data_IF_006603947138
#
_entry.id   IF_006603947138
#
_cell.length_a   1.000
_cell.length_b   1.000
_cell.length_c   1.000
_cell.angle_alpha   90.00
_cell.angle_beta   90.00
_cell.angle_gamma   90.00
#
_symmetry.space_group_name_H-M   'P 1'
#
loop_
_entity.id
_entity.type
_entity.pdbx_description
1 polymer ?
#
# COMPACT_ATOMS: atom_id res chain seq x y z
N UNK A 1 21.69 9.10 -24.29
CA UNK A 1 20.74 8.84 -23.32
C UNK A 1 20.16 10.13 -22.90
N UNK A 2 19.01 10.88 -23.17
CA UNK A 2 18.58 11.94 -22.24
C UNK A 2 18.67 12.08 -20.75
N UNK A 3 19.71 12.98 -19.65
CA UNK A 3 20.03 12.26 -18.44
C UNK A 3 18.60 13.65 -17.96
N UNK A 4 17.89 14.36 -18.85
CA UNK A 4 17.20 15.13 -18.28
C UNK A 4 15.90 13.84 -17.69
N UNK A 5 15.30 12.72 -18.57
CA UNK A 5 14.41 11.69 -18.52
C UNK A 5 14.81 10.84 -17.01
N UNK A 6 15.87 11.23 -16.43
CA UNK A 6 15.64 10.79 -14.99
C UNK A 6 14.64 10.28 -14.44
N UNK A 7 14.25 11.22 -14.43
CA UNK A 7 12.71 11.17 -13.40
C UNK A 7 11.60 10.31 -13.90
N UNK A 8 11.80 9.91 -15.42
CA UNK A 8 10.78 9.40 -15.85
C UNK A 8 11.17 7.61 -15.24
N UNK A 9 12.40 6.83 -15.10
CA UNK A 9 12.45 5.96 -14.47
C UNK A 9 11.40 5.34 -13.08
N UNK A 10 11.30 4.07 -13.44
CA UNK A 10 9.90 3.79 -12.24
C UNK A 10 10.62 3.67 -10.81
N UNK A 11 9.63 3.67 -10.43
CA UNK A 11 9.63 3.71 -8.94
C UNK A 11 9.86 2.16 -8.30
N UNK A 12 10.59 1.74 -7.57
CA UNK A 12 9.66 0.72 -7.06
C UNK A 12 9.26 0.58 -5.77
N UNK A 13 8.19 0.28 -5.34
CA UNK A 13 7.39 0.28 -4.86
C UNK A 13 6.75 -1.45 -4.14
N UNK A 14 6.40 -0.98 -2.73
CA UNK A 14 5.70 -2.25 -1.97
C UNK A 14 4.02 -1.82 -1.44
N UNK A 15 3.24 -2.84 -0.86
CA UNK A 15 2.00 -2.35 -0.55
C UNK A 15 1.63 -3.95 0.19
N UNK A 16 0.63 -3.40 0.88
CA UNK A 16 -0.03 -4.57 1.82
C UNK A 16 -1.38 -4.77 1.35
N UNK A 17 -2.10 -5.81 1.24
CA UNK A 17 -3.34 -6.29 2.07
C UNK A 17 -3.67 -7.02 3.08
N UNK A 18 -4.28 -6.50 3.86
CA UNK A 18 -4.37 -7.22 5.48
C UNK A 18 -5.67 -7.23 5.67
N UNK A 19 -6.57 -7.85 5.66
CA UNK A 19 -7.43 -8.67 5.92
C UNK A 19 -8.04 -8.52 7.58
N UNK A 20 -8.92 -8.50 8.40
CA UNK A 20 -10.08 -8.92 9.37
C UNK A 20 -11.14 -8.47 9.93
N UNK A 21 -11.74 -9.70 9.81
CA UNK A 21 -13.19 -9.82 10.36
C UNK A 21 -13.78 -8.96 9.30
N UNK A 22 -13.28 -9.38 7.95
CA UNK A 22 -14.01 -8.72 6.97
C UNK A 22 -13.80 -7.32 6.31
N UNK A 23 -12.59 -6.82 6.97
CA UNK A 23 -12.45 -5.34 7.06
C UNK A 23 -10.93 -5.45 6.54
N UNK A 24 -10.37 -4.41 5.88
CA UNK A 24 -9.17 -3.99 5.30
C UNK A 24 -8.68 -3.19 5.97
N UNK A 25 -7.09 -3.24 6.37
CA UNK A 25 -6.35 -2.39 6.72
C UNK A 25 -5.91 -1.52 6.08
N UNK A 26 -6.45 0.43 6.05
CA UNK A 26 -5.82 1.05 5.25
C UNK A 26 -5.24 2.34 5.86
N UNK A 27 -4.27 2.85 5.36
CA UNK A 27 -4.21 4.26 5.75
C UNK A 27 -4.53 5.44 5.56
N UNK A 28 -5.41 6.68 6.48
CA UNK A 28 -5.77 7.93 6.19
C UNK A 28 -4.58 8.83 5.86
N UNK A 29 -4.36 9.56 4.63
CA UNK A 29 -2.92 10.02 4.59
C UNK A 29 -3.56 11.15 3.66
N UNK A 30 -2.25 12.72 4.36
CA UNK A 30 -2.66 13.48 3.36
C UNK A 30 -0.98 13.79 2.42
N UNK A 31 -1.78 13.72 1.14
CA UNK A 31 -1.34 13.98 -0.26
C UNK A 31 -1.87 15.17 -1.12
N UNK A 32 -0.61 16.34 -1.22
CA UNK A 32 -1.02 17.64 -2.02
C UNK A 32 -2.20 18.02 -1.79
N UNK A 33 -2.09 18.75 -0.23
CA UNK A 33 -3.00 18.96 0.42
C UNK A 33 -4.47 18.40 0.36
N UNK A 34 -4.86 17.16 0.40
CA UNK A 34 -6.00 16.01 0.40
C UNK A 34 -5.85 15.34 1.05
N UNK A 35 -6.67 14.72 1.75
CA UNK A 35 -7.00 13.90 2.89
C UNK A 35 -7.30 12.24 1.71
N UNK A 36 -6.26 11.45 1.87
CA UNK A 36 -6.84 10.53 0.52
C UNK A 36 -6.80 8.93 1.83
N UNK A 37 -7.01 7.72 1.37
CA UNK A 37 -7.00 6.37 1.64
C UNK A 37 -5.73 5.72 0.48
N UNK A 38 -5.09 4.61 1.08
CA UNK A 38 -4.65 3.76 0.70
C UNK A 38 -4.02 2.86 1.31
N UNK A 39 -3.90 1.79 0.71
CA UNK A 39 -3.22 0.26 1.40
C UNK A 39 -1.93 0.79 2.13
N UNK A 40 -1.46 -0.02 3.00
CA UNK A 40 -0.17 0.48 3.54
C UNK A 40 0.77 0.00 2.55
N UNK A 41 1.94 1.19 2.13
CA UNK A 41 2.14 1.20 0.92
C UNK A 41 4.02 2.27 1.10
N UNK A 42 5.02 1.85 0.31
CA UNK A 42 5.93 2.89 0.53
C UNK A 42 7.19 2.10 -0.36
N UNK A 43 7.81 2.98 -0.57
CA UNK A 43 9.74 3.13 -1.67
C UNK A 43 10.42 2.26 -1.08
N UNK A 44 10.69 0.94 -1.67
CA UNK A 44 12.01 -0.24 -1.57
C UNK A 44 13.46 0.75 -1.16
N UNK A 45 13.82 0.34 -0.07
CA UNK A 45 14.70 1.18 0.23
C UNK A 45 16.34 0.32 -0.22
N UNK A 46 17.29 1.08 -0.93
CA UNK A 46 18.51 0.39 -0.91
C UNK A 46 18.96 -1.15 -0.15
N UNK A 47 19.57 -2.10 -0.79
CA UNK A 47 19.57 -3.41 0.14
C UNK A 47 18.79 -4.09 1.17
N UNK A 48 17.29 -3.26 0.54
CA UNK A 48 16.48 -4.33 1.52
C UNK A 48 15.31 -5.03 0.63
N UNK A 49 14.83 -5.90 1.21
CA UNK A 49 14.31 -7.04 0.23
C UNK A 49 12.73 -6.70 0.10
N UNK A 50 12.20 -6.91 -0.91
CA UNK A 50 10.20 -6.25 -0.72
C UNK A 50 10.04 -7.07 0.31
N UNK A 51 9.92 -8.02 0.47
CA UNK A 51 9.00 -8.28 1.91
C UNK A 51 9.60 -7.61 3.09
N UNK A 52 10.51 -7.43 3.41
CA UNK A 52 11.58 -6.73 4.45
C UNK A 52 10.57 -4.90 4.11
N UNK A 53 10.48 -4.30 3.14
CA UNK A 53 10.07 -3.15 2.40
C UNK A 53 8.72 -3.14 3.35
N UNK A 54 7.93 -4.53 2.37
CA UNK A 54 6.42 -4.39 3.23
C UNK A 54 6.18 -4.44 4.35
N UNK A 55 6.87 -5.39 5.32
CA UNK A 55 6.57 -4.79 6.43
C UNK A 55 6.86 -3.99 7.90
N UNK A 56 8.12 -3.37 7.01
CA UNK A 56 8.75 -2.37 7.29
C UNK A 56 7.63 -1.27 7.12
N UNK A 57 7.02 -0.62 5.83
CA UNK A 57 6.24 0.10 5.35
C UNK A 57 5.15 -0.02 6.30
N UNK A 58 4.43 -1.05 6.46
CA UNK A 58 3.22 -1.67 6.61
C UNK A 58 3.00 -0.85 8.81
N UNK A 59 4.54 -1.02 9.24
CA UNK A 59 4.75 -0.76 10.47
C UNK A 59 4.69 0.10 10.66
N UNK A 60 5.16 1.33 9.84
CA UNK A 60 5.70 2.75 10.01
C UNK A 60 4.17 3.49 9.72
N UNK A 61 3.41 3.06 8.89
CA UNK A 61 2.16 3.42 8.78
C UNK A 61 0.93 3.22 9.21
N UNK A 62 0.75 2.07 10.16
CA UNK A 62 -0.41 1.93 10.72
C UNK A 62 0.36 1.13 12.23
N UNK A 63 1.28 0.68 12.74
CA UNK A 63 1.91 0.40 14.15
C UNK A 63 1.23 -1.33 13.92
N UNK A 64 1.13 -1.79 12.93
CA UNK A 64 0.41 -3.53 13.27
C UNK A 64 1.73 -4.21 12.48
N UNK A 65 1.96 -5.13 13.08
CA UNK A 65 3.20 -6.59 12.84
C UNK A 65 2.05 -7.20 12.26
N UNK A 66 2.50 -8.04 11.03
CA UNK A 66 1.78 -8.61 10.29
C UNK A 66 3.32 -9.69 9.45
N UNK A 67 2.35 -10.43 9.31
CA UNK A 67 3.05 -12.13 8.99
C UNK A 67 2.35 -11.88 7.46
N UNK A 68 3.66 -11.53 6.50
CA UNK A 68 3.38 -11.93 4.78
C UNK A 68 3.17 -13.46 4.80
N UNK A 69 2.01 -13.56 3.81
CA UNK A 69 1.48 -15.17 3.37
C UNK A 69 2.12 -15.66 2.22
N UNK A 70 1.40 -14.49 1.11
CA UNK A 70 1.95 -14.83 -0.13
C UNK A 70 2.10 -13.08 -1.19
N UNK A 71 2.23 -13.12 -2.59
CA UNK A 71 2.30 -11.98 -3.67
C UNK A 71 0.68 -11.75 -3.97
N UNK A 72 0.26 -10.92 -3.80
CA UNK A 72 -1.20 -10.96 -4.44
C UNK A 72 -0.69 -10.80 -5.67
N UNK A 73 0.05 -9.65 -6.21
CA UNK A 73 0.62 -9.44 -7.81
C UNK A 73 1.50 -8.37 -7.28
N UNK A 74 1.71 -8.14 -9.17
CA UNK A 74 2.73 -7.07 -9.39
C UNK A 74 1.77 -5.50 -10.63
N UNK A 75 2.07 -4.62 -9.89
CA UNK A 75 1.17 -3.72 -10.72
C UNK A 75 1.77 -2.80 -11.20
N UNK A 76 1.36 -1.97 -12.67
CA UNK A 76 2.52 -1.05 -13.02
C UNK A 76 1.20 0.03 -13.39
N UNK A 77 1.90 1.19 -12.29
CA UNK A 77 0.74 2.44 -12.50
C UNK A 77 1.44 3.43 -13.04
N UNK A 78 1.06 4.36 -13.65
CA UNK A 78 1.82 5.45 -14.24
C UNK A 78 0.16 6.64 -13.97
N UNK A 79 1.41 6.86 -12.47
CA UNK A 79 0.29 8.37 -11.86
C UNK A 79 0.22 9.71 -12.95
N UNK A 80 -1.10 10.08 -13.14
CA UNK A 80 -1.20 11.02 -13.46
C UNK A 80 -1.01 12.25 -12.64
N UNK A 81 -1.13 12.37 -11.80
CA UNK A 81 -0.64 13.35 -10.94
C UNK A 81 0.85 14.11 -10.88
N UNK A 82 1.85 12.70 -11.55
CA UNK A 82 3.28 13.65 -11.52
C UNK A 82 3.86 12.43 -12.63
N UNK A 83 3.62 11.65 -13.09
CA UNK A 83 3.78 11.11 -14.24
C UNK A 83 5.28 10.20 -14.32
N UNK A 84 4.97 9.20 -13.02
CA UNK A 84 6.20 8.81 -12.21
C UNK A 84 5.31 7.25 -12.56
N UNK A 85 6.19 6.24 -12.93
CA UNK A 85 5.49 4.73 -13.21
C UNK A 85 5.83 4.44 -11.93
N UNK A 86 5.23 4.15 -11.14
CA UNK A 86 5.23 2.78 -9.80
C UNK A 86 4.99 1.04 -10.37
N UNK A 87 5.79 0.81 -10.11
CA UNK A 87 5.77 -0.84 -10.25
C UNK A 87 5.66 -1.74 -8.35
N UNK A 88 4.09 -1.66 -8.35
CA UNK A 88 3.98 -2.00 -7.48
C UNK A 88 3.84 -3.44 -6.29
N UNK A 89 4.61 -3.58 -5.56
CA UNK A 89 4.50 -5.33 -5.51
C UNK A 89 3.48 -5.26 -4.24
N UNK A 90 2.43 -6.10 -4.48
CA UNK A 90 1.24 -6.07 -3.30
C UNK A 90 1.29 -7.11 -2.76
N UNK A 91 1.16 -7.62 -1.62
CA UNK A 91 1.54 -8.73 -0.57
C UNK A 91 0.24 -8.52 0.41
N UNK A 92 -0.05 -10.11 0.68
CA UNK A 92 -1.23 -10.46 1.38
C UNK A 92 -0.30 -10.73 2.56
N UNK A 93 -1.13 -10.32 3.96
CA UNK A 93 -0.65 -10.09 5.19
C UNK A 93 -1.43 -10.88 6.28
N UNK A 94 -1.18 -11.08 7.21
CA UNK A 94 -1.95 -11.63 8.43
C UNK A 94 -1.64 -10.81 9.41
N UNK A 95 -2.66 -10.02 9.69
CA UNK A 95 -1.95 -8.87 11.26
C UNK A 95 -2.12 -9.80 12.46
N UNK A 96 -1.14 -9.49 13.06
CA UNK A 96 -0.35 -10.09 14.24
C UNK A 96 -0.92 -9.40 15.97
N UNK A 97 -0.18 -8.47 15.93
CA UNK A 97 0.09 -7.48 16.90
C UNK A 97 -0.13 -6.04 16.70
N UNK A 98 -0.58 -5.17 17.43
CA UNK A 98 -0.86 -3.86 17.10
C UNK A 98 0.20 -3.06 18.23
N UNK A 99 1.21 -2.46 17.84
CA UNK A 99 1.89 -1.75 18.88
C UNK A 99 1.42 -0.54 19.69
N UNK A 100 0.65 -0.29 21.04
CA UNK A 100 -0.28 0.80 21.38
C UNK A 100 1.33 2.04 21.54
N UNK A 101 1.98 2.00 21.90
CA UNK A 101 2.97 2.88 22.28
C UNK A 101 3.74 3.36 20.47
N UNK A 102 3.52 2.58 19.59
CA UNK A 102 4.23 3.32 18.76
C UNK A 102 3.48 4.44 17.87
N UNK A 103 4.56 5.05 17.46
CA UNK A 103 3.23 6.41 16.63
C UNK A 103 3.59 6.05 15.08
N UNK A 104 2.61 7.00 14.34
CA UNK A 104 2.96 6.47 13.18
C UNK A 104 3.56 7.44 12.13
N UNK A 105 3.90 7.46 11.15
CA UNK A 105 4.75 8.19 10.11
C UNK A 105 4.07 9.70 10.08
N UNK A 106 4.62 10.90 10.04
CA UNK A 106 4.11 12.42 10.22
C UNK A 106 3.00 12.56 9.16
N UNK A 107 3.25 12.19 8.02
CA UNK A 107 1.81 11.49 7.03
C UNK A 107 0.88 11.30 7.15
N UNK A 108 0.62 10.16 7.93
CA UNK A 108 -0.37 9.35 8.22
C UNK A 108 -0.85 10.29 9.52
N UNK A 109 -2.55 10.34 8.96
CA UNK A 109 -3.06 10.65 10.04
C UNK A 109 -3.77 9.73 10.61
N UNK A 110 -3.98 8.43 10.15
CA UNK A 110 -4.57 7.41 11.25
C UNK A 110 -4.89 6.27 10.14
N UNK A 111 -4.74 5.10 10.80
CA UNK A 111 -4.93 3.90 10.12
C UNK A 111 -6.16 3.07 10.28
N UNK A 112 -6.81 2.48 9.94
CA UNK A 112 -8.03 2.58 9.95
C UNK A 112 -8.91 1.19 9.11
N UNK A 113 -9.75 1.06 9.58
CA UNK A 113 -10.13 -0.87 9.21
C UNK A 113 -11.35 -0.72 8.35
N UNK A 114 -11.38 -0.66 7.38
CA UNK A 114 -12.93 -0.20 6.56
C UNK A 114 -12.80 -1.68 5.50
N UNK A 115 -14.45 -2.17 5.76
CA UNK A 115 -14.77 -3.11 4.21
C UNK A 115 -15.20 -2.73 3.35
N UNK A 116 -15.29 -3.29 2.45
CA UNK A 116 -14.62 -3.66 0.90
C UNK A 116 -15.98 -2.55 0.58
N UNK A 117 -17.25 -2.46 0.87
CA UNK A 117 -18.46 -1.39 0.69
C UNK A 117 -17.88 -0.30 1.07
N UNK A 118 -17.40 0.04 1.64
CA UNK A 118 -17.29 1.40 2.28
C UNK A 118 -15.99 1.79 1.96
N UNK A 119 -15.19 1.09 1.41
CA UNK A 119 -13.83 1.63 0.34
C UNK A 119 -14.64 2.04 -0.78
N UNK A 120 -15.46 1.41 -1.46
CA UNK A 120 -16.01 1.53 -3.05
C UNK A 120 -16.56 3.03 -2.69
N UNK A 121 -17.74 3.03 -1.41
CA UNK A 121 -18.16 4.73 -1.33
C UNK A 121 -17.01 5.94 -0.88
N UNK A 122 -15.61 5.47 -0.70
CA UNK A 122 -15.18 6.08 -1.29
C UNK A 122 -14.01 6.61 -1.96
N UNK A 123 -14.23 5.65 -3.29
CA UNK A 123 -13.76 6.15 -4.50
C UNK A 123 -13.18 6.98 -5.11
N UNK A 124 -13.61 8.59 -4.66
CA UNK A 124 -13.20 9.82 -4.67
C UNK A 124 -12.46 9.68 -4.02
N UNK A 125 -11.88 9.23 -2.94
CA UNK A 125 -10.69 9.96 -1.80
C UNK A 125 -9.66 8.91 -1.62
N UNK A 126 -9.76 7.70 -2.43
CA UNK A 126 -9.06 7.01 -2.91
C UNK A 126 -7.58 7.25 -3.68
N UNK A 127 -6.16 7.30 -2.83
CA UNK A 127 -4.88 7.58 -3.63
C UNK A 127 -4.60 7.67 -5.01
N UNK A 128 -5.00 6.76 -5.76
CA UNK A 128 -5.15 6.22 -6.92
C UNK A 128 -6.23 4.82 -7.56
N UNK A 129 -6.78 4.57 -8.53
CA UNK A 129 -7.33 3.52 -8.87
C UNK A 129 -6.87 2.13 -8.68
N UNK A 130 -5.79 2.12 -8.32
CA UNK A 130 -4.60 0.94 -7.45
C UNK A 130 -5.17 0.02 -6.47
N UNK A 131 -6.13 0.99 -5.31
CA UNK A 131 -6.39 0.64 -4.36
C UNK A 131 -7.69 -0.46 -4.70
N UNK A 132 -8.38 0.10 -5.42
CA UNK A 132 -9.80 -1.30 -5.78
C UNK A 132 -9.09 -2.00 -6.63
N UNK A 133 -8.13 -1.82 -8.20
CA UNK A 133 -7.75 -2.89 -8.17
C UNK A 133 -6.95 -3.56 -7.59
N UNK A 134 -6.22 -3.65 -6.74
CA UNK A 134 -5.67 -4.73 -5.51
C UNK A 134 -6.63 -5.27 -4.87
N UNK A 135 -7.70 -4.47 -4.60
CA UNK A 135 -8.64 -5.62 -3.51
C UNK A 135 -9.37 -6.13 -4.18
N UNK A 136 -10.03 -6.20 -5.60
CA UNK A 136 -10.24 -6.74 -6.33
C UNK A 136 -9.80 -8.29 -6.96
N UNK A 137 -8.96 -7.97 -6.92
CA UNK A 137 -7.72 -9.15 -7.35
C UNK A 137 -7.56 -10.27 -6.07
N UNK A 138 -7.29 -9.28 -4.97
CA UNK A 138 -7.41 -10.05 -3.51
C UNK A 138 -8.75 -10.94 -3.68
N UNK A 139 -9.78 -10.12 -3.75
CA UNK A 139 -11.28 -11.08 -3.55
C UNK A 139 -11.61 -11.67 -4.32
N UNK A 140 -11.00 -11.63 -5.52
CA UNK A 140 -11.20 -13.30 -6.95
C UNK A 140 -10.38 -13.94 -6.58
N UNK A 141 -9.30 -14.11 -5.67
CA UNK A 141 -8.61 -15.22 -4.72
C UNK A 141 -7.42 -15.39 -5.77
N UNK A 142 -6.36 -14.31 -6.05
CA UNK A 142 -5.53 -14.13 -6.84
C UNK A 142 -4.50 -14.00 -5.21
N UNK A 143 -3.00 -15.51 -5.79
CA UNK A 143 -2.18 -15.42 -4.90
C UNK A 143 -1.36 -16.19 -5.04
N UNK A 144 -0.01 -16.00 -4.74
CA UNK A 144 1.34 -16.36 -5.71
C UNK A 144 2.16 -16.66 -4.39
N UNK A 145 3.00 -17.78 -4.63
CA UNK A 145 4.31 -18.25 -4.11
C UNK A 145 5.48 -16.97 -3.50
N UNK A 146 5.75 -16.47 -2.57
CA UNK A 146 6.80 -16.00 -2.32
C UNK A 146 8.29 -16.48 -2.72
#
# INVERSE_FOLDING_TARGET
>A
MDLKNSSALPHITVATVVEKASKFLLVKEKANGQIVYNQPAGHLKSGESLTAAALRETFEETTWRIKITSLLGIYNYLSAANGVTYIRHCFIAEPIWQEPEAKLDSDILDAVWLSIDEIIQKTAELRSPLVLTVLKDYVAGNSYPL
#
